data_IF_082712434106
#
_entry.id   IF_082712434106
#
_cell.length_a   1.000
_cell.length_b   1.000
_cell.length_c   1.000
_cell.angle_alpha   90.00
_cell.angle_beta   90.00
_cell.angle_gamma   90.00
#
_symmetry.space_group_name_H-M   'P 1'
#
loop_
_entity.id
_entity.type
_entity.pdbx_description
1 polymer ?
#
# COMPACT_ATOMS: atom_id res chain seq x y z
N UNK A 1 -0.22 23.52 10.24
CA UNK A 1 -1.14 22.81 10.44
C UNK A 1 -0.68 21.31 9.77
N UNK A 2 -0.71 20.44 10.91
CA UNK A 2 -0.21 19.01 10.50
C UNK A 2 -1.65 18.24 11.17
N UNK A 3 -1.72 17.50 9.83
CA UNK A 3 -2.66 16.47 9.41
C UNK A 3 -2.14 15.30 9.84
N UNK A 4 -2.58 15.06 11.36
CA UNK A 4 -2.50 14.07 12.33
C UNK A 4 -3.29 12.57 11.14
N UNK A 5 -1.98 12.30 10.30
CA UNK A 5 -2.21 11.36 9.70
C UNK A 5 -2.65 9.65 10.77
N UNK A 6 -3.95 9.58 10.05
CA UNK A 6 -4.66 8.59 11.08
C UNK A 6 -3.75 6.80 10.85
N UNK A 7 -2.67 6.89 11.12
CA UNK A 7 -1.36 5.78 11.04
C UNK A 7 -2.43 4.69 11.66
N UNK A 8 -2.41 3.31 10.76
CA UNK A 8 -3.77 2.57 10.46
C UNK A 8 -2.70 1.67 11.73
N UNK A 9 -2.51 1.86 12.90
CA UNK A 9 -1.64 1.17 14.48
C UNK A 9 -1.79 -0.69 13.96
N UNK A 10 -1.12 -1.39 13.67
CA UNK A 10 -1.01 -3.09 13.52
C UNK A 10 -0.90 -3.46 15.07
N UNK A 11 -1.37 -3.73 15.86
CA UNK A 11 -1.66 -4.43 17.47
C UNK A 11 -1.20 -5.96 16.80
N UNK A 12 0.28 -5.79 16.82
CA UNK A 12 1.11 -7.50 16.79
C UNK A 12 1.02 -8.34 15.75
N UNK A 13 2.48 -8.63 15.55
CA UNK A 13 2.80 -10.08 14.95
C UNK A 13 2.76 -10.32 13.44
N UNK A 14 3.83 -9.84 12.79
CA UNK A 14 4.38 -10.63 11.40
C UNK A 14 3.50 -11.03 10.76
N UNK A 15 2.59 -11.31 10.09
CA UNK A 15 1.29 -11.17 9.17
C UNK A 15 1.05 -10.33 8.44
N UNK A 16 1.28 -10.20 6.68
CA UNK A 16 0.73 -9.26 6.10
C UNK A 16 0.01 -8.20 6.44
N UNK A 17 0.07 -6.88 6.71
CA UNK A 17 -0.54 -6.06 8.00
C UNK A 17 -1.72 -5.29 6.57
N UNK A 18 -2.39 -5.52 5.94
CA UNK A 18 -3.42 -4.14 5.56
C UNK A 18 -4.39 -4.50 6.92
N UNK A 19 -4.15 -3.27 7.94
CA UNK A 19 -3.98 -3.22 9.31
C UNK A 19 -5.94 -2.82 9.07
N UNK A 20 -6.37 -1.97 7.74
CA UNK A 20 -7.48 -1.77 7.96
C UNK A 20 -8.42 -2.80 7.17
N UNK A 21 -8.03 -3.69 6.23
CA UNK A 21 -8.52 -4.87 5.65
C UNK A 21 -9.64 -4.06 4.23
N UNK A 22 -9.19 -2.66 3.80
CA UNK A 22 -9.93 -2.09 2.56
C UNK A 22 -9.28 -2.63 1.32
N UNK A 23 -10.01 -2.72 0.35
CA UNK A 23 -9.62 -2.67 -0.83
C UNK A 23 -9.32 -1.72 -1.78
N UNK A 24 -7.86 -1.07 -1.97
CA UNK A 24 -7.82 -0.28 -2.72
C UNK A 24 -7.33 -0.50 -4.32
N UNK A 25 -7.99 -0.30 -5.40
CA UNK A 25 -7.21 -0.65 -6.35
C UNK A 25 -6.18 0.60 -6.80
N UNK A 26 -5.10 0.09 -7.20
CA UNK A 26 -3.84 1.02 -8.09
C UNK A 26 -3.65 1.02 -9.40
N UNK A 27 -4.21 2.18 -10.08
CA UNK A 27 -4.24 2.52 -11.33
C UNK A 27 -2.23 2.45 -11.39
N UNK A 28 -2.10 1.66 -12.75
CA UNK A 28 -0.54 1.85 -13.22
C UNK A 28 -0.66 2.79 -13.81
N UNK A 29 0.24 3.83 -13.91
CA UNK A 29 0.10 5.21 -14.90
C UNK A 29 1.80 5.56 -14.95
N UNK A 30 2.20 5.62 -15.97
CA UNK A 30 1.33 5.12 -17.21
C UNK A 30 1.38 3.31 -17.78
N UNK A 31 0.20 3.31 -18.35
CA UNK A 31 -0.12 1.64 -18.61
C UNK A 31 0.82 1.43 -19.17
N UNK A 32 1.69 -0.56 -19.09
CA UNK A 32 2.62 -1.26 -20.63
C UNK A 32 3.67 -0.35 -20.49
N UNK A 33 4.17 -0.38 -19.62
CA UNK A 33 5.66 0.48 -18.85
C UNK A 33 6.75 -0.61 -19.04
N UNK A 34 7.68 -0.85 -19.67
CA UNK A 34 8.92 -1.47 -19.91
C UNK A 34 9.68 -1.48 -18.53
N UNK A 35 9.74 -2.18 -17.00
CA UNK A 35 9.98 -2.32 -16.22
C UNK A 35 11.26 -3.44 -16.00
N UNK A 36 12.50 -2.73 -16.34
CA UNK A 36 13.55 -3.93 -16.79
C UNK A 36 14.00 -4.44 -15.13
N UNK A 37 13.98 -3.70 -13.65
CA UNK A 37 14.51 -3.84 -13.16
C UNK A 37 13.52 -5.13 -12.28
N UNK A 38 12.30 -5.79 -13.09
CA UNK A 38 11.78 -7.10 -12.69
C UNK A 38 12.58 -8.17 -12.87
N UNK A 39 13.28 -7.76 -13.81
CA UNK A 39 14.04 -9.44 -14.39
C UNK A 39 15.33 -9.61 -13.62
N UNK A 40 16.03 -8.93 -12.57
CA UNK A 40 16.63 -9.43 -11.47
C UNK A 40 16.01 -9.53 -10.27
N UNK A 41 16.58 -10.82 -9.22
CA UNK A 41 15.88 -11.01 -7.64
C UNK A 41 16.29 -9.76 -7.27
N UNK A 42 17.77 -8.85 -7.22
CA UNK A 42 18.21 -7.89 -6.87
C UNK A 42 17.84 -6.12 -7.24
N UNK A 43 17.16 -6.50 -8.34
CA UNK A 43 16.57 -5.21 -9.52
C UNK A 43 14.79 -5.23 -8.14
N UNK A 44 14.11 -6.43 -8.55
CA UNK A 44 13.11 -6.47 -7.67
C UNK A 44 13.08 -6.11 -5.81
N UNK A 45 13.89 -6.37 -5.33
CA UNK A 45 14.32 -6.73 -3.99
C UNK A 45 14.19 -4.68 -3.74
N UNK A 46 14.47 -3.80 -4.36
CA UNK A 46 14.85 -2.32 -4.57
C UNK A 46 13.05 -1.51 -4.65
N UNK A 47 12.26 -2.60 -4.92
CA UNK A 47 10.91 -1.76 -5.22
C UNK A 47 10.19 -2.53 -3.94
N UNK A 48 10.44 -3.15 -3.22
CA UNK A 48 9.67 -3.94 -2.33
C UNK A 48 9.79 -2.68 -0.82
N UNK A 49 8.70 -3.25 -0.37
CA UNK A 49 8.24 -2.10 1.16
C UNK A 49 7.35 -1.21 0.94
N UNK A 50 7.08 -0.91 0.01
CA UNK A 50 6.28 0.45 -0.19
C UNK A 50 4.93 0.80 0.63
N UNK A 51 5.11 1.31 1.56
CA UNK A 51 3.58 2.03 2.17
C UNK A 51 2.72 2.70 1.78
N UNK A 52 1.38 2.80 1.38
CA UNK A 52 0.12 3.22 1.05
C UNK A 52 -0.89 3.46 1.84
N UNK A 53 -1.17 4.90 1.65
CA UNK A 53 -1.73 5.69 2.23
C UNK A 53 -3.42 5.25 2.13
N UNK A 54 -4.08 4.83 2.91
CA UNK A 54 -5.70 3.82 2.89
C UNK A 54 -6.45 5.17 2.59
N UNK A 55 -7.16 5.75 1.14
CA UNK A 55 -7.87 6.62 1.16
C UNK A 55 -9.04 6.30 1.65
N UNK A 56 -9.63 5.24 2.00
CA UNK A 56 -11.04 4.44 2.25
C UNK A 56 -11.07 5.09 4.10
N UNK A 57 -9.65 4.89 4.67
CA UNK A 57 -9.94 5.35 5.89
C UNK A 57 -10.02 6.54 6.15
N UNK A 58 -9.35 7.64 5.43
CA UNK A 58 -9.50 8.76 5.37
C UNK A 58 -10.82 9.40 5.54
N UNK A 59 -11.35 8.87 4.31
CA UNK A 59 -12.71 8.90 4.16
C UNK A 59 -13.70 8.40 5.15
N UNK A 60 -13.66 7.44 6.30
CA UNK A 60 -14.26 6.95 7.06
C UNK A 60 -15.28 5.96 6.18
N UNK A 61 -14.71 5.20 4.99
CA UNK A 61 -15.74 4.32 4.40
C UNK A 61 -15.75 2.71 5.27
N UNK A 62 -16.95 1.96 5.07
CA UNK A 62 -17.24 0.98 5.84
C UNK A 62 -16.22 0.07 5.26
N UNK A 63 -15.88 -0.73 6.39
CA UNK A 63 -15.10 -1.81 5.86
C UNK A 63 -15.06 -2.75 4.63
N UNK A 64 -14.32 -2.86 3.45
CA UNK A 64 -14.90 -3.95 2.34
C UNK A 64 -14.79 -5.46 2.81
N UNK A 65 -16.11 -6.21 2.66
CA UNK A 65 -16.15 -7.37 3.42
C UNK A 65 -16.59 -8.05 2.32
#
# INVERSE_FOLDING_TARGET
MRRETRLCRSSGRAELPVACRHQQHIRHNPPLVSRPWVLTPEGREQFLGFELECKKCDEGAPRDW
#
